data_IF_428096386323
#
_entry.id   IF_428096386323
#
_cell.length_a   1.000
_cell.length_b   1.000
_cell.length_c   1.000
_cell.angle_alpha   90.00
_cell.angle_beta   90.00
_cell.angle_gamma   90.00
#
_symmetry.space_group_name_H-M   'P 1'
#
loop_
_entity.id
_entity.type
_entity.pdbx_description
1 polymer ?
#
# COMPACT_ATOMS: atom_id res chain seq x y z
N UNK A 1 0.29 -9.14 -7.18
CA UNK A 1 1.85 -8.24 -7.16
C UNK A 1 1.70 -6.71 -6.61
N UNK A 2 0.91 -5.81 -7.19
CA UNK A 2 0.59 -4.62 -7.27
C UNK A 2 0.09 -4.03 -5.99
N UNK A 3 -1.06 -4.70 -5.43
CA UNK A 3 -0.80 -4.55 -3.89
C UNK A 3 -0.18 -5.13 -2.68
N UNK A 4 -0.02 -5.89 -2.74
CA UNK A 4 1.58 -6.11 -2.35
C UNK A 4 2.46 -5.00 -2.10
N UNK A 5 2.94 -4.64 -3.44
CA UNK A 5 4.05 -3.55 -3.31
C UNK A 5 3.76 -2.46 -2.77
N UNK A 6 2.80 -2.15 -2.76
CA UNK A 6 1.80 -1.01 -2.13
C UNK A 6 1.66 -0.93 -0.72
N UNK A 7 1.22 -1.77 0.14
CA UNK A 7 1.66 -1.97 1.56
C UNK A 7 2.67 -1.64 1.54
N UNK A 8 3.88 -3.05 1.29
CA UNK A 8 5.15 -2.27 1.70
C UNK A 8 6.32 -0.84 1.57
N UNK A 9 5.51 0.09 0.19
CA UNK A 9 5.25 1.13 0.05
C UNK A 9 5.02 2.26 0.78
N UNK A 10 3.28 1.77 1.28
CA UNK A 10 2.83 2.67 2.56
C UNK A 10 3.38 2.46 3.71
N UNK A 11 4.16 1.30 4.14
CA UNK A 11 4.77 1.00 5.57
C UNK A 11 6.08 1.60 5.55
N UNK A 12 6.90 2.15 4.43
CA UNK A 12 7.65 2.68 4.32
C UNK A 12 7.48 4.32 4.20
N UNK A 13 6.78 4.33 3.98
CA UNK A 13 6.61 6.26 3.34
C UNK A 13 6.29 6.86 5.13
N UNK A 14 5.44 6.22 5.99
CA UNK A 14 4.93 6.37 6.73
C UNK A 14 6.31 6.69 7.97
N UNK A 15 7.08 4.84 7.95
CA UNK A 15 8.29 5.17 9.15
C UNK A 15 8.70 6.35 8.44
N UNK A 16 9.20 6.64 7.52
CA UNK A 16 10.10 7.73 7.17
C UNK A 16 9.46 9.26 7.95
N UNK A 17 8.24 9.00 7.44
CA UNK A 17 7.70 10.27 8.09
C UNK A 17 7.58 10.55 9.51
N UNK A 18 7.39 9.22 9.99
CA UNK A 18 7.90 9.26 11.92
C UNK A 18 9.30 9.52 12.04
N UNK A 19 10.44 9.13 11.76
CA UNK A 19 11.33 9.47 11.64
C UNK A 19 11.83 11.25 11.05
N UNK A 20 11.11 11.68 10.60
CA UNK A 20 11.54 13.23 10.53
C UNK A 20 12.10 13.03 9.07
N UNK A 21 12.52 12.25 8.10
CA UNK A 21 13.44 12.19 7.05
C UNK A 21 12.91 12.73 6.02
N UNK A 22 13.87 13.36 5.47
CA UNK A 22 13.14 13.94 3.38
C UNK A 22 12.27 12.98 2.92
N UNK A 23 11.50 12.60 2.87
CA UNK A 23 10.97 11.16 2.66
C UNK A 23 10.73 11.50 1.25
N UNK A 24 10.97 12.70 0.55
CA UNK A 24 11.14 12.92 -1.05
C UNK A 24 12.42 12.21 -1.38
N UNK A 25 13.49 12.60 -0.60
CA UNK A 25 14.75 12.56 -1.25
C UNK A 25 15.11 11.46 -1.41
N UNK A 26 15.06 10.60 0.15
CA UNK A 26 14.39 9.15 -0.16
C UNK A 26 13.96 8.50 -1.24
N UNK A 27 12.93 8.51 -1.02
CA UNK A 27 12.13 8.21 -2.19
C UNK A 27 12.73 8.38 -3.65
N UNK A 28 13.14 9.20 -3.97
CA UNK A 28 14.27 9.66 -5.63
C UNK A 28 15.56 8.55 -4.98
N UNK A 29 16.00 8.61 -3.98
CA UNK A 29 17.16 7.42 -4.58
C UNK A 29 16.56 5.92 -4.34
N UNK A 30 15.57 5.58 -3.44
CA UNK A 30 15.10 4.40 -3.85
C UNK A 30 14.77 4.19 -5.69
N UNK A 31 14.42 4.97 -6.07
CA UNK A 31 13.71 5.26 -7.64
C UNK A 31 14.73 4.81 -8.70
N UNK A 32 16.63 4.88 -8.15
CA UNK A 32 17.39 5.13 -9.08
C UNK A 32 17.80 3.58 -9.00
N UNK A 33 16.98 2.17 -8.17
CA UNK A 33 17.28 1.14 -7.86
C UNK A 33 16.70 0.10 -8.85
N UNK A 34 16.98 -1.14 -9.29
CA UNK A 34 16.51 -1.98 -9.84
C UNK A 34 15.58 -2.83 -9.34
N UNK A 35 15.10 -2.60 -8.03
CA UNK A 35 13.68 -3.18 -7.49
C UNK A 35 12.58 -1.81 -7.46
N UNK A 36 12.78 -0.48 -7.72
CA UNK A 36 11.77 0.14 -8.51
C UNK A 36 10.86 0.14 -9.51
N UNK A 37 9.80 -0.14 -9.46
CA UNK A 37 9.11 -0.61 -10.65
C UNK A 37 8.56 0.43 -11.07
N UNK A 38 8.14 0.58 -12.55
CA UNK A 38 7.94 1.46 -12.90
C UNK A 38 6.54 2.35 -12.54
N UNK A 39 5.90 2.04 -12.37
CA UNK A 39 4.36 2.55 -11.10
C UNK A 39 4.59 3.41 -10.08
N UNK A 40 5.62 2.97 -9.33
CA UNK A 40 6.11 3.47 -7.79
C UNK A 40 5.78 4.69 -7.71
N UNK A 41 6.67 6.01 -8.49
CA UNK A 41 6.76 6.78 -9.08
C UNK A 41 5.51 7.35 -8.79
N UNK A 42 4.71 7.02 -9.29
CA UNK A 42 3.11 7.65 -9.14
C UNK A 42 2.69 7.00 -7.79
N UNK A 43 2.30 6.05 -7.47
CA UNK A 43 1.76 5.80 -6.55
C UNK A 43 2.26 6.01 -5.60
N UNK A 44 3.81 6.52 -4.85
CA UNK A 44 4.81 7.01 -3.77
C UNK A 44 3.60 8.67 -3.68
N UNK A 45 3.64 9.29 -4.74
CA UNK A 45 3.61 10.73 -4.75
C UNK A 45 2.07 10.75 -4.50
N UNK A 46 1.26 9.70 -5.03
CA UNK A 46 -0.32 9.80 -4.43
C UNK A 46 -0.24 9.88 -3.52
N UNK A 47 0.80 8.83 -2.23
CA UNK A 47 0.77 8.41 -0.86
C UNK A 47 1.19 9.70 -0.05
N UNK A 48 2.27 10.41 -0.26
CA UNK A 48 3.11 11.36 0.08
C UNK A 48 1.97 13.17 -0.20
N UNK A 49 1.19 13.12 -1.24
CA UNK A 49 0.65 14.15 -1.27
C UNK A 49 -0.64 14.14 -0.47
N UNK A 50 -1.28 13.04 -0.13
CA UNK A 50 -2.19 12.62 0.04
C UNK A 50 -3.91 12.75 -0.96
N UNK A 51 -3.38 11.93 -2.03
CA UNK A 51 -4.73 12.27 -3.03
C UNK A 51 -4.12 10.76 -3.31
N UNK A 52 -6.15 10.91 -2.52
CA UNK A 52 -6.69 9.15 -2.70
C UNK A 52 -8.01 9.42 -3.66
N UNK A 53 -7.79 10.07 -4.83
CA UNK A 53 -9.24 10.14 -5.59
C UNK A 53 -9.25 8.70 -6.19
N UNK A 54 -10.50 8.17 -5.72
CA UNK A 54 -10.63 6.25 -6.68
C UNK A 54 -10.15 6.44 -7.91
N UNK A 55 -9.21 5.62 -8.46
CA UNK A 55 -8.72 5.11 -9.57
C UNK A 55 -8.85 3.41 -9.58
N UNK A 56 -8.50 2.83 -8.18
CA UNK A 56 -8.60 1.51 -7.88
C UNK A 56 -8.73 1.59 -6.39
N UNK A 57 -10.49 1.24 -6.15
CA UNK A 57 -10.79 1.28 -4.85
C UNK A 57 -9.99 0.18 -3.98
N UNK A 58 -9.57 0.58 -2.68
CA UNK A 58 -8.86 0.14 -1.30
C UNK A 58 -10.39 -1.82 -1.48
N UNK A 59 -11.61 -1.51 -1.61
CA UNK A 59 -12.60 -2.67 -2.00
C UNK A 59 -12.39 -3.15 -2.43
N UNK A 60 -12.15 -3.31 -3.60
CA UNK A 60 -11.64 -3.86 -5.05
C UNK A 60 -11.01 -4.94 -4.76
N UNK A 61 -9.88 -4.22 -4.38
CA UNK A 61 -8.16 -4.74 -4.39
C UNK A 61 -8.56 -5.47 -3.29
N UNK A 62 -9.10 -5.57 -2.00
CA UNK A 62 -9.45 -6.52 -0.98
C UNK A 62 -10.12 -7.93 -1.21
N UNK A 63 -10.94 -7.63 -2.07
CA UNK A 63 -11.82 -8.54 -2.85
C UNK A 63 -10.90 -9.36 -3.52
N UNK A 64 -10.33 -8.97 -4.85
CA UNK A 64 -9.25 -9.39 -5.55
C UNK A 64 -8.83 -10.43 -4.47
N UNK A 65 -7.61 -10.09 -3.58
CA UNK A 65 -6.77 -10.73 -2.85
C UNK A 65 -7.78 -11.75 -2.15
N UNK A 66 -9.04 -11.77 -1.86
CA UNK A 66 -10.07 -12.22 -1.09
C UNK A 66 -9.63 -13.38 -2.24
N UNK A 67 -10.06 -13.33 -3.19
CA UNK A 67 -10.31 -14.51 -4.49
C UNK A 67 -8.82 -15.26 -4.67
N UNK A 68 -7.99 -14.46 -4.69
CA UNK A 68 -6.42 -15.03 -5.17
C UNK A 68 -5.98 -15.93 -4.39
N UNK A 69 -6.65 -15.95 -2.54
CA UNK A 69 -6.19 -16.25 -1.44
C UNK A 69 -6.88 -17.74 -1.11
N UNK A 70 -8.03 -17.63 -2.22
CA UNK A 70 -8.84 -18.39 -2.07
C UNK A 70 -8.40 -20.07 -2.69
N UNK A 71 -7.88 -19.14 -3.88
CA UNK A 71 -6.62 -20.47 -4.92
C UNK A 71 -5.61 -20.41 -4.35
N UNK A 72 -5.13 -19.90 -3.88
CA UNK A 72 -4.01 -20.37 -2.87
C UNK A 72 -3.97 -21.44 -2.03
N UNK A 73 -5.94 -21.68 -1.35
CA UNK A 73 -5.86 -22.86 -0.45
C UNK A 73 -5.91 -22.78 0.41
N UNK A 74 -4.82 -21.90 1.09
CA UNK A 74 -3.95 -21.88 2.59
C UNK A 74 -3.90 -20.21 2.78
N UNK A 75 -3.52 -19.86 3.63
CA UNK A 75 -2.79 -18.38 4.14
C UNK A 75 -0.92 -19.08 4.24
N UNK A 76 -0.81 -19.92 4.51
CA UNK A 76 0.60 -20.78 4.32
C UNK A 76 0.97 -20.86 3.18
N UNK A 77 0.58 -21.07 1.67
CA UNK A 77 0.65 -20.81 0.42
C UNK A 77 1.42 -19.54 -0.08
N UNK A 78 0.35 -19.19 0.29
CA UNK A 78 0.58 -17.02 0.12
C UNK A 78 0.72 -16.17 0.91
N UNK A 79 1.91 -16.51 2.22
CA UNK A 79 1.65 -15.27 3.27
C UNK A 79 1.88 -14.19 3.03
N UNK A 80 2.62 -13.71 2.29
CA UNK A 80 3.01 -12.05 1.42
C UNK A 80 1.55 -11.79 0.77
N UNK A 81 0.49 -12.32 0.33
CA UNK A 81 -0.52 -12.17 0.25
C UNK A 81 -1.61 -12.04 0.86
N UNK A 82 -1.42 -12.55 2.00
CA UNK A 82 -2.40 -12.98 3.21
C UNK A 82 -2.25 -11.67 3.80
N UNK A 83 -0.83 -11.23 4.06
CA UNK A 83 -0.31 -10.38 5.15
C UNK A 83 -1.15 -8.57 4.52
N UNK A 84 -0.65 -8.74 3.34
CA UNK A 84 -1.30 -7.46 1.96
C UNK A 84 -2.82 -7.94 2.65
N UNK A 85 -3.41 -9.12 2.35
CA UNK A 85 -5.02 -8.60 2.17
C UNK A 85 -5.38 -7.74 3.82
N UNK A 86 -4.40 -8.64 5.01
CA UNK A 86 -4.92 -8.23 6.20
C UNK A 86 -4.90 -6.58 5.88
N UNK A 87 -3.89 -5.75 5.44
CA UNK A 87 -3.95 -4.32 5.25
C UNK A 87 -5.13 -3.92 4.92
N UNK A 88 -5.23 -4.43 3.75
CA UNK A 88 -6.75 -3.74 2.85
C UNK A 88 -8.03 -4.25 3.78
N UNK A 89 -8.05 -5.16 4.18
CA UNK A 89 -9.09 -5.53 5.34
C UNK A 89 -9.31 -4.66 6.49
N UNK A 90 -8.30 -4.00 7.01
CA UNK A 90 -8.17 -3.00 7.61
C UNK A 90 -8.38 -1.59 7.42
N UNK A 91 -7.69 -1.57 6.13
CA UNK A 91 -8.12 -0.46 5.81
C UNK A 91 -9.66 -0.17 5.09
N UNK A 92 -10.64 -1.24 4.61
CA UNK A 92 -11.68 -0.92 4.60
C UNK A 92 -12.85 -0.99 5.69
N UNK A 93 -12.58 -1.51 7.04
CA UNK A 93 -13.04 -1.31 8.04
C UNK A 93 -12.69 0.16 8.77
N UNK A 94 -11.54 0.93 8.35
CA UNK A 94 -11.44 2.38 8.59
C UNK A 94 -12.66 3.63 8.21
N UNK A 95 -12.91 2.71 7.64
CA UNK A 95 -13.92 3.86 5.93
C UNK A 95 -13.13 4.21 4.69
N UNK A 96 -11.84 3.25 4.20
CA UNK A 96 -11.31 4.03 3.14
C UNK A 96 -11.47 2.98 2.12
N UNK A 97 -12.46 2.37 2.23
CA UNK A 97 -12.76 1.33 1.36
C UNK A 97 -13.38 1.97 -0.39
N UNK A 98 -13.69 3.45 -0.34
CA UNK A 98 -13.74 4.03 -1.48
C UNK A 98 -12.85 4.73 -1.84
N UNK A 99 -11.76 5.19 -1.14
CA UNK A 99 -10.71 5.60 -1.71
C UNK A 99 -9.22 4.36 -2.40
N UNK A 100 -8.72 5.60 -3.40
CA UNK A 100 -7.73 4.51 -4.09
C UNK A 100 -6.95 3.76 -3.38
N UNK A 101 -6.53 2.54 -3.62
CA UNK A 101 -5.78 1.33 -2.78
C UNK A 101 -4.29 2.31 -2.16
N UNK A 102 -3.81 3.37 -2.44
CA UNK A 102 -2.41 4.24 -2.08
C UNK A 102 -3.20 4.57 0.01
N UNK A 103 -4.51 4.87 0.10
CA UNK A 103 -5.15 5.29 0.83
C UNK A 103 -4.21 4.84 2.06
N UNK A 104 -4.20 3.16 1.92
CA UNK A 104 -3.63 2.34 2.96
C UNK A 104 -2.65 2.73 3.60
N UNK A 105 -1.90 3.99 3.24
CA UNK A 105 -0.53 4.81 3.90
C UNK A 105 -0.76 5.06 5.23
N UNK A 106 -2.26 6.12 5.26
CA UNK A 106 -2.84 6.53 6.38
C UNK A 106 -3.27 5.44 7.58
N UNK A 107 -3.20 4.19 7.29
CA UNK A 107 -3.02 3.21 8.27
C UNK A 107 -1.28 2.67 8.89
N UNK A 108 -0.78 3.38 8.70
CA UNK A 108 0.36 3.23 9.24
C UNK A 108 0.89 4.37 10.02
N UNK A 109 0.63 6.07 9.73
CA UNK A 109 0.87 7.15 9.85
C UNK A 109 0.02 6.89 11.53
N UNK A 110 1.27 7.78 12.18
CA UNK A 110 0.80 7.96 13.25
C UNK A 110 -0.48 9.17 13.51
N UNK A 111 -1.44 8.74 14.51
CA UNK A 111 -2.20 9.75 14.86
C UNK A 111 -1.88 10.56 15.41
N UNK A 112 -2.13 12.43 15.14
CA UNK A 112 -1.82 13.72 15.51
C UNK A 112 -2.34 13.67 16.59
#
# INVERSE_FOLDING_TARGET
MLGIQVTGLAEVIAMLERQQANTSEVLNAMAKTSVWAPVFTYLSSTMVQRQFAPQFPVELMEKDFGYTLREAGSNANAPTLAAAHAVFQRARAQGLGLENMTSVVQLFRAEK
#
